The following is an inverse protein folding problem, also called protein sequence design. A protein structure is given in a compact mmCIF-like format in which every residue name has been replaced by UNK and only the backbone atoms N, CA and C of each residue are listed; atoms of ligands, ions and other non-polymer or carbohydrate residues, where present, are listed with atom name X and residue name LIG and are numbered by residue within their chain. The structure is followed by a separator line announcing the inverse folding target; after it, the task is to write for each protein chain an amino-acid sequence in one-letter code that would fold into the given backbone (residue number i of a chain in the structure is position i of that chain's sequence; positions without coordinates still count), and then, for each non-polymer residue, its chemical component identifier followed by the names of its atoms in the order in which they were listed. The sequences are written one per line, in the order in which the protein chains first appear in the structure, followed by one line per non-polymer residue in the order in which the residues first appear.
data_IF_652677801681
#
_entry.id   IF_652677801681
#
_cell.length_a   1.000
_cell.length_b   1.000
_cell.length_c   1.000
_cell.angle_alpha   90.00
_cell.angle_beta   90.00
_cell.angle_gamma   90.00
#
_symmetry.space_group_name_H-M   'P 1'
#
loop_
_entity.id
_entity.type
_entity.pdbx_description
1 polymer ?
#
# COMPACT_ATOMS: atom_id res chain seq x y z
N UNK A 1 -8.82 -28.32 31.19
CA UNK A 1 -7.28 -26.88 31.24
C UNK A 1 -7.99 -25.77 30.03
N UNK A 2 -8.65 -24.38 30.35
CA UNK A 2 -8.32 -23.31 29.59
C UNK A 2 -7.10 -23.10 28.61
N UNK A 3 -6.95 -23.05 27.09
CA UNK A 3 -6.67 -23.07 26.10
C UNK A 3 -6.36 -21.55 26.00
N UNK A 4 -5.37 -20.83 27.01
CA UNK A 4 -4.87 -19.08 26.63
C UNK A 4 -5.07 -18.47 25.20
N UNK A 5 -5.98 -18.08 24.69
CA UNK A 5 -6.06 -17.72 23.19
C UNK A 5 -4.66 -16.55 22.57
N UNK A 6 -4.04 -17.12 22.02
CA UNK A 6 -3.75 -16.55 20.71
C UNK A 6 -1.89 -15.38 20.97
N UNK A 7 -1.30 -15.32 21.98
CA UNK A 7 -0.15 -14.88 21.42
C UNK A 7 0.77 -14.90 20.29
N UNK A 8 0.76 -13.70 19.73
CA UNK A 8 1.74 -13.03 19.08
C UNK A 8 2.65 -14.56 18.12
N UNK A 9 2.41 -14.90 16.95
CA UNK A 9 3.12 -16.32 16.47
C UNK A 9 4.42 -16.55 16.22
N UNK A 10 4.98 -15.94 17.54
CA UNK A 10 6.80 -15.75 17.69
C UNK A 10 7.43 -16.94 16.66
N UNK A 11 7.25 -17.79 17.45
CA UNK A 11 7.84 -19.21 16.91
C UNK A 11 7.71 -19.64 15.18
N UNK A 12 6.54 -19.09 15.01
CA UNK A 12 5.97 -19.24 13.52
C UNK A 12 6.33 -18.16 12.36
N UNK A 13 6.59 -16.98 12.60
CA UNK A 13 7.64 -15.80 12.57
C UNK A 13 8.93 -16.25 12.36
N UNK A 14 9.40 -16.53 13.58
CA UNK A 14 10.63 -16.91 13.33
C UNK A 14 11.22 -17.86 12.54
N UNK A 15 10.87 -18.89 12.09
CA UNK A 15 10.96 -19.96 11.35
C UNK A 15 10.59 -19.37 10.13
N UNK A 16 10.12 -18.41 9.70
CA UNK A 16 9.71 -17.76 8.60
C UNK A 16 10.66 -16.95 7.91
N UNK A 17 11.49 -16.29 8.93
CA UNK A 17 12.38 -15.25 9.08
C UNK A 17 13.78 -15.74 8.62
N UNK A 18 13.74 -17.17 9.82
CA UNK A 18 15.17 -18.12 9.01
C UNK A 18 15.40 -18.43 7.79
N UNK A 19 14.43 -18.21 7.03
CA UNK A 19 14.68 -18.96 5.67
C UNK A 19 14.52 -17.86 4.43
N UNK A 20 14.87 -16.07 5.01
CA UNK A 20 15.15 -15.00 3.90
C UNK A 20 16.27 -14.75 4.51
N UNK A 21 17.22 -13.92 3.21
CA UNK A 21 18.24 -13.45 3.26
C UNK A 21 18.62 -12.28 4.43
N UNK A 22 19.70 -11.48 5.13
CA UNK A 22 19.52 -10.84 5.62
C UNK A 22 19.16 -9.81 5.27
N UNK A 23 18.91 -9.51 4.11
CA UNK A 23 18.07 -7.78 3.66
C UNK A 23 17.47 -8.07 3.57
N UNK A 24 16.38 -9.14 3.65
CA UNK A 24 14.73 -9.53 3.38
C UNK A 24 14.70 -8.90 5.12
N UNK A 25 15.55 -9.66 5.63
CA UNK A 25 15.24 -9.32 7.43
C UNK A 25 15.08 -7.97 7.54
N UNK A 26 16.20 -7.12 7.32
CA UNK A 26 16.44 -5.60 7.40
C UNK A 26 15.26 -4.57 6.74
N UNK A 27 14.96 -5.39 5.41
CA UNK A 27 13.79 -4.77 4.72
C UNK A 27 12.27 -5.12 5.64
N UNK A 28 11.96 -6.28 6.23
CA UNK A 28 10.84 -6.31 7.14
C UNK A 28 10.87 -5.66 8.22
N UNK A 29 11.97 -5.48 9.20
CA UNK A 29 12.40 -4.64 10.22
C UNK A 29 11.87 -3.14 9.89
N UNK A 30 12.76 -2.47 8.65
CA UNK A 30 12.22 -1.36 8.03
C UNK A 30 10.41 -0.73 7.79
N UNK A 31 10.11 -1.99 7.44
CA UNK A 31 8.79 -1.35 7.13
C UNK A 31 7.72 -1.91 8.18
N UNK A 32 8.01 -2.57 9.41
CA UNK A 32 7.83 -2.97 10.82
C UNK A 32 7.89 -1.35 11.58
N UNK A 33 8.83 -0.76 11.36
CA UNK A 33 9.24 0.24 11.84
C UNK A 33 8.51 1.54 11.69
N UNK A 34 8.64 1.48 10.30
CA UNK A 34 7.62 2.87 9.21
C UNK A 34 6.19 2.50 8.51
N UNK A 35 5.49 1.34 9.33
CA UNK A 35 3.98 1.40 9.31
C UNK A 35 3.04 2.08 9.62
N UNK A 36 2.23 2.38 8.56
CA UNK A 36 1.00 2.81 9.75
C UNK A 36 0.53 2.05 10.25
N UNK A 37 0.36 1.80 11.41
CA UNK A 37 -0.67 1.07 12.42
C UNK A 37 -2.70 0.72 12.54
N UNK A 38 -2.58 1.97 11.77
CA UNK A 38 -4.34 1.57 11.20
C UNK A 38 -4.33 0.43 10.01
N UNK A 39 -3.42 0.66 9.08
CA UNK A 39 -3.70 -0.16 8.11
C UNK A 39 -2.42 -1.20 7.34
N UNK A 40 -1.38 -1.50 8.73
CA UNK A 40 -0.27 -1.97 8.37
C UNK A 40 0.40 -1.95 6.74
N UNK A 41 0.96 -0.58 6.74
CA UNK A 41 0.61 -0.28 5.21
C UNK A 41 2.24 0.56 5.78
N UNK A 42 3.31 0.00 4.75
CA UNK A 42 4.26 1.44 4.62
C UNK A 42 4.48 1.59 2.83
N UNK A 43 4.53 2.96 3.03
CA UNK A 43 4.41 3.22 1.44
C UNK A 43 5.68 4.16 0.94
N UNK A 44 6.55 3.39 0.37
CA UNK A 44 7.60 3.27 -0.48
C UNK A 44 7.61 3.24 -1.80
N UNK A 45 8.78 3.75 -2.63
CA UNK A 45 9.63 3.30 -4.16
C UNK A 45 10.43 2.08 -3.48
N UNK A 46 10.66 1.35 -4.43
CA UNK A 46 12.06 0.65 -4.17
C UNK A 46 13.45 1.23 -4.28
N UNK A 47 13.27 2.48 -4.72
CA UNK A 47 14.37 3.05 -4.55
C UNK A 47 14.27 3.79 -3.31
N UNK A 48 13.96 4.54 -2.62
CA UNK A 48 13.77 4.91 -1.45
C UNK A 48 14.05 4.05 -0.94
N UNK A 49 13.25 2.41 -0.72
CA UNK A 49 13.75 1.79 0.33
C UNK A 49 15.38 0.89 -0.14
N UNK A 50 15.38 1.28 -0.93
CA UNK A 50 17.11 1.01 -1.63
C UNK A 50 18.12 1.70 -1.25
N UNK A 51 17.98 3.27 -0.90
CA UNK A 51 19.11 4.12 -0.40
C UNK A 51 18.60 4.03 0.97
N UNK A 52 17.58 3.82 1.89
CA UNK A 52 18.00 3.94 3.30
C UNK A 52 18.47 2.56 3.80
N UNK A 53 18.28 1.50 2.95
CA UNK A 53 19.01 -0.24 3.70
C UNK A 53 20.60 0.43 2.91
N UNK A 54 20.86 1.18 2.00
CA UNK A 54 21.87 1.27 1.22
C UNK A 54 22.36 0.09 0.48
N UNK A 55 21.92 -0.42 -0.23
CA UNK A 55 21.83 -1.96 -0.99
C UNK A 55 21.31 -1.09 -2.21
N UNK A 56 21.64 -1.95 -3.26
CA UNK A 56 20.38 -2.01 -4.78
C UNK A 56 19.30 -2.38 -5.03
N UNK A 57 18.61 -1.42 -5.86
CA UNK A 57 17.19 -1.82 -6.17
C UNK A 57 16.77 -2.85 -6.29
N UNK A 58 17.96 -4.22 -7.19
CA UNK A 58 17.83 -5.51 -7.46
C UNK A 58 17.82 -6.19 -6.11
N UNK A 59 18.44 -6.09 -5.07
CA UNK A 59 18.52 -6.32 -3.43
C UNK A 59 17.11 -6.62 -2.96
N UNK A 60 16.46 -5.24 -3.20
CA UNK A 60 15.44 -4.50 -2.51
C UNK A 60 14.10 -5.94 -3.43
N UNK A 61 14.04 -6.14 -4.71
CA UNK A 61 13.38 -6.84 -5.69
C UNK A 61 12.94 -8.28 -5.30
N UNK A 62 14.61 -8.34 -4.37
CA UNK A 62 14.46 -10.22 -4.56
C UNK A 62 14.51 -10.49 -3.12
N UNK A 63 14.69 -9.48 -1.77
CA UNK A 63 13.87 -9.19 -0.51
C UNK A 63 12.46 -9.39 -0.73
N UNK A 64 11.95 -8.52 -1.21
CA UNK A 64 10.39 -8.37 -1.80
C UNK A 64 9.78 -10.07 -1.67
N UNK A 65 10.18 -10.74 -2.93
CA UNK A 65 10.01 -11.81 -3.15
C UNK A 65 9.82 -13.19 -2.48
N UNK A 66 11.18 -13.06 -1.46
CA UNK A 66 11.06 -14.19 -0.36
C UNK A 66 10.19 -13.67 0.69
N UNK A 67 9.89 -12.50 1.22
CA UNK A 67 9.11 -12.03 2.08
C UNK A 67 7.74 -12.30 1.53
N UNK A 68 7.39 -11.81 0.41
CA UNK A 68 5.99 -12.28 -0.02
C UNK A 68 5.71 -14.04 0.23
N UNK A 69 6.72 -14.95 -0.51
CA UNK A 69 7.17 -16.33 -0.63
C UNK A 69 6.85 -16.82 0.90
N UNK A 70 7.59 -16.22 1.45
CA UNK A 70 7.19 -16.78 3.32
C UNK A 70 6.04 -15.86 4.31
N UNK A 71 5.35 -15.29 3.44
CA UNK A 71 4.10 -14.74 3.54
C UNK A 71 3.98 -14.01 4.66
N UNK A 72 4.75 -12.97 4.78
CA UNK A 72 5.17 -11.74 5.73
C UNK A 72 4.82 -10.91 5.59
N UNK A 73 4.89 -10.38 4.04
CA UNK A 73 4.34 -9.22 3.44
C UNK A 73 3.83 -9.10 2.03
N UNK A 74 2.97 -8.48 1.61
CA UNK A 74 2.91 -8.29 0.14
C UNK A 74 3.17 -6.94 -0.34
N UNK A 75 3.60 -7.15 -1.37
CA UNK A 75 4.43 -5.59 -2.02
C UNK A 75 3.36 -5.31 -3.56
N UNK A 76 2.99 -4.20 -3.99
CA UNK A 76 2.28 -4.04 -4.96
C UNK A 76 2.16 -2.09 -5.12
N UNK A 77 3.22 -2.08 -6.11
CA UNK A 77 2.99 -0.26 -6.64
C UNK A 77 3.39 0.48 -5.30
N UNK A 78 4.51 0.38 -4.97
CA UNK A 78 5.11 0.82 -4.00
C UNK A 78 4.25 0.84 -2.33
N UNK A 79 3.51 -0.35 -2.44
CA UNK A 79 2.90 -0.33 -0.70
C UNK A 79 3.34 -1.53 -0.59
N UNK A 80 4.30 -1.62 0.64
CA UNK A 80 4.11 -2.85 1.49
C UNK A 80 3.05 -2.93 2.45
N UNK A 81 2.47 -4.08 2.48
CA UNK A 81 1.14 -4.73 3.78
C UNK A 81 1.74 -5.53 4.14
N UNK A 82 1.88 -5.29 5.70
CA UNK A 82 2.66 -6.74 6.70
C UNK A 82 1.21 -7.22 6.88
N UNK A 83 1.69 -8.69 6.80
CA UNK A 83 0.97 -9.36 7.59
C UNK A 83 0.52 -9.50 9.22
N UNK A 84 -0.77 -8.97 9.60
CA UNK A 84 -1.04 -8.77 10.44
C UNK A 84 -1.25 -9.81 11.55
N UNK A 85 -0.99 -11.39 11.02
CA UNK A 85 -0.63 -12.03 12.06
C UNK A 85 0.28 -12.44 12.80
N UNK A 86 1.41 -12.05 12.06
CA UNK A 86 3.00 -11.79 12.66
C UNK A 86 3.00 -10.27 13.49
N UNK A 87 2.52 -8.82 13.04
CA UNK A 87 3.04 -8.30 13.62
C UNK A 87 1.89 -7.54 14.85
N UNK A 88 0.62 -8.15 14.54
CA UNK A 88 -0.55 -7.57 15.64
C UNK A 88 -1.31 -8.32 16.37
N UNK A 89 -0.82 -9.29 16.32
CA UNK A 89 -1.04 -10.92 17.27
C UNK A 89 -2.92 -10.88 17.65
N UNK A 90 -3.13 -11.01 16.41
CA UNK A 90 -4.66 -11.66 16.37
C UNK A 90 -6.09 -10.95 16.94
N UNK A 91 -5.67 -9.90 17.72
CA UNK A 91 -6.68 -9.26 18.10
C UNK A 91 -6.78 -7.57 18.27
N UNK A 92 -6.13 -7.00 17.01
CA UNK A 92 -6.18 -6.11 16.97
C UNK A 92 -7.53 -5.64 16.08
N UNK A 93 -8.04 -4.92 16.16
CA UNK A 93 -9.41 -4.22 15.68
C UNK A 93 -9.31 -3.80 14.39
N UNK A 94 -8.08 -3.73 13.96
CA UNK A 94 -6.89 -3.27 12.49
C UNK A 94 -7.01 -4.51 11.50
N UNK A 95 -7.20 -5.46 12.12
CA UNK A 95 -6.17 -6.98 11.15
C UNK A 95 -7.43 -7.16 10.01
N UNK A 96 -8.72 -7.23 10.41
CA UNK A 96 -9.78 -7.09 8.71
C UNK A 96 -9.41 -6.03 8.50
N UNK A 97 -9.08 -4.70 8.67
CA UNK A 97 -8.57 -3.27 7.71
C UNK A 97 -7.50 -3.30 7.28
N UNK A 98 -6.12 -4.40 7.66
CA UNK A 98 -5.26 -4.74 6.54
C UNK A 98 -4.99 -4.67 5.11
N UNK A 99 -4.05 -3.92 4.60
CA UNK A 99 -3.91 -3.73 3.29
C UNK A 99 -3.65 -4.83 2.74
N UNK A 100 -2.84 -6.13 3.86
CA UNK A 100 -2.33 -7.81 3.36
C UNK A 100 -3.79 -8.61 2.89
N UNK A 101 -5.02 -8.15 3.35
CA UNK A 101 -5.82 -8.93 3.01
C UNK A 101 -6.69 -8.53 1.63
N UNK A 102 -6.55 -6.92 1.46
CA UNK A 102 -7.06 -6.33 0.07
C UNK A 102 -6.22 -6.14 -0.92
N UNK A 103 -4.97 -6.10 -0.52
CA UNK A 103 -3.74 -5.81 -1.87
C UNK A 103 -4.19 -6.52 -3.18
N UNK A 104 -4.66 -8.08 -2.99
CA UNK A 104 -4.86 -8.62 -3.91
C UNK A 104 -6.70 -8.51 -4.30
N UNK A 105 -7.53 -7.94 -3.22
CA UNK A 105 -8.70 -7.92 -3.99
C UNK A 105 -8.86 -6.77 -5.22
N UNK A 106 -9.34 -7.03 -6.02
CA UNK A 106 -9.22 -5.82 -7.49
C UNK A 106 -10.28 -4.75 -6.85
N UNK A 107 -10.13 -4.43 -5.58
CA UNK A 107 -10.86 -3.36 -5.05
C UNK A 107 -9.57 -2.33 -4.32
N UNK A 108 -8.64 -2.81 -4.01
CA UNK A 108 -7.57 -1.99 -3.64
C UNK A 108 -6.84 -1.29 -4.79
N UNK A 109 -7.95 -0.43 -5.82
CA UNK A 109 -6.63 0.58 -6.48
C UNK A 109 -6.42 1.51 -5.84
N UNK A 110 -4.91 1.45 -5.65
CA UNK A 110 -4.52 2.60 -5.27
C UNK A 110 -4.95 4.05 -6.43
N UNK A 111 -5.76 4.62 -5.98
CA UNK A 111 -6.02 5.68 -6.67
C UNK A 111 -4.52 6.60 -7.12
N UNK A 112 -4.02 6.29 -8.07
CA UNK A 112 -2.82 6.94 -8.44
C UNK A 112 -3.45 8.41 -8.03
N UNK A 113 -2.58 9.43 -7.30
CA UNK A 113 -3.07 10.96 -7.02
C UNK A 113 -2.61 11.37 -8.29
N UNK A 114 -2.06 11.47 -9.42
CA UNK A 114 -1.68 12.10 -10.35
C UNK A 114 -3.06 11.22 -11.58
N UNK A 115 -3.89 10.20 -11.47
CA UNK A 115 -4.82 9.93 -12.55
C UNK A 115 -6.44 10.89 -11.66
N UNK A 116 -6.57 10.89 -10.31
CA UNK A 116 -7.29 11.73 -9.21
C UNK A 116 -7.18 13.16 -9.68
N UNK A 117 -6.17 13.50 -9.64
CA UNK A 117 -5.98 14.90 -10.14
C UNK A 117 -6.12 15.34 -11.60
N UNK A 118 -5.69 14.86 -12.23
CA UNK A 118 -6.20 14.57 -14.16
C UNK A 118 -7.36 14.24 -13.73
N UNK A 119 -8.36 13.41 -13.67
CA UNK A 119 -9.77 13.39 -13.50
C UNK A 119 -10.72 14.83 -12.78
N UNK A 120 -10.00 15.05 -11.71
CA UNK A 120 -10.21 16.77 -11.12
C UNK A 120 -10.12 17.60 -12.36
N UNK A 121 -9.00 17.46 -13.04
CA UNK A 121 -8.71 18.66 -13.92
C UNK A 121 -9.76 18.42 -15.19
N UNK A 122 -10.03 17.28 -15.27
CA UNK A 122 -10.33 17.23 -16.70
C UNK A 122 -12.14 17.78 -16.48
N UNK A 123 -13.14 17.41 -15.28
CA UNK A 123 -14.03 17.60 -14.54
C UNK A 123 -13.83 19.36 -14.34
N UNK A 124 -13.21 19.93 -14.49
CA UNK A 124 -13.20 21.17 -14.23
C UNK A 124 -13.13 21.66 -15.32
N UNK A 125 -12.32 21.59 -16.44
CA UNK A 125 -12.49 21.55 -18.32
C UNK A 125 -13.28 21.21 -18.48
N UNK A 126 -14.16 20.37 -18.44
CA UNK A 126 -15.97 20.03 -19.19
C UNK A 126 -16.74 21.41 -18.49
N UNK A 127 -16.89 21.74 -16.80
CA UNK A 127 -17.59 22.63 -16.41
C UNK A 127 -17.19 23.76 -16.62
N UNK A 128 -15.78 24.40 -17.49
CA UNK A 128 -15.67 25.87 -17.88
C UNK A 128 -16.39 25.53 -19.58
N UNK A 129 -16.16 24.31 -19.93
CA UNK A 129 -16.64 24.48 -21.64
C UNK A 129 -18.13 24.09 -21.61
N UNK A 130 -19.15 23.53 -20.65
CA UNK A 130 -20.28 23.70 -20.59
C UNK A 130 -20.91 24.73 -20.10
N UNK A 131 -19.73 25.98 -19.21
CA UNK A 131 -20.15 27.93 -19.39
C UNK A 131 -20.09 28.25 -20.37
N UNK A 132 -18.70 28.07 -21.08
CA UNK A 132 -18.45 28.87 -22.01
C UNK A 132 -19.65 28.56 -23.30
N UNK A 133 -19.98 27.10 -23.43
CA UNK A 133 -21.20 26.93 -24.18
C UNK A 133 -22.24 27.39 -23.97
N UNK A 134 -22.53 27.19 -22.58
CA UNK A 134 -23.95 28.25 -22.55
C UNK A 134 -23.72 29.68 -22.45
N UNK A 135 -23.07 30.42 -22.41
CA UNK A 135 -22.35 31.53 -22.33
C UNK A 135 -22.59 31.90 -24.25
N UNK A 136 -22.11 31.34 -24.82
CA UNK A 136 -22.02 31.25 -26.16
C UNK A 136 -23.71 31.17 -26.92
N UNK A 137 -24.42 30.13 -26.27
CA UNK A 137 -25.81 30.31 -26.81
C UNK A 137 -26.85 31.27 -26.25
N UNK A 138 -26.59 32.37 -24.94
CA UNK A 138 -27.13 33.41 -24.47
C UNK A 138 -26.43 34.27 -25.21
N UNK A 139 -25.76 34.24 -26.01
CA UNK A 139 -25.48 35.39 -26.66
C UNK A 139 -25.59 35.67 -28.43
N UNK A 140 -26.24 34.51 -28.64
CA UNK A 140 -26.80 34.11 -30.22
C UNK A 140 -28.47 34.62 -29.72
N UNK A 141 -29.06 34.35 -29.00
CA UNK A 141 -30.66 34.35 -28.54
C UNK A 141 -30.80 36.13 -28.25
N UNK A 142 -29.88 37.52 -28.17
CA UNK A 142 -30.41 38.69 -28.40
C UNK A 142 -30.03 39.41 -29.46
N UNK A 143 -29.52 38.69 -30.47
CA UNK A 143 -29.59 39.43 -32.24
C UNK A 143 -30.84 38.40 -33.22
N UNK A 144 -32.36 38.51 -32.74
CA UNK A 144 -33.07 38.62 -33.45
C UNK A 144 -34.12 39.87 -33.01
#
# INVERSE_FOLDING_TARGET
MKKWSRVFYAREFCKRLSKVSPTATELYGLITDSCDWKYGRYVATRAEVAEILNVSERSIQRANKELEAVGLIKFKRGIYAINPEFNWGGRSWNISKSCYYTMDRKGAQVIDFNDAAEAIKSKKLEGIARKTLREVDGHNAKRN
#
